data_IF_497431205019
#
_entry.id   IF_497431205019
#
_cell.length_a   1.000
_cell.length_b   1.000
_cell.length_c   1.000
_cell.angle_alpha   90.00
_cell.angle_beta   90.00
_cell.angle_gamma   90.00
#
_symmetry.space_group_name_H-M   'P 1'
#
loop_
_entity.id
_entity.type
_entity.pdbx_description
1 polymer ?
#
# COMPACT_ATOMS: atom_id res chain seq x y z
N UNK A 1 -1.78 32.05 -6.87
CA UNK A 1 -2.24 31.07 -6.09
C UNK A 1 -1.77 29.81 -6.16
N UNK A 2 -1.44 28.86 -5.06
CA UNK A 2 -0.45 28.07 -5.02
C UNK A 2 -1.37 26.74 -5.50
N UNK A 3 -0.85 26.06 -6.49
CA UNK A 3 -1.73 24.64 -6.89
C UNK A 3 -1.26 23.79 -6.63
N UNK A 4 -2.11 22.89 -5.90
CA UNK A 4 -1.79 21.18 -5.53
C UNK A 4 -1.44 20.27 -6.63
N UNK A 5 -0.40 19.54 -6.32
CA UNK A 5 0.43 18.82 -7.41
C UNK A 5 0.27 17.61 -6.40
N UNK A 6 -0.08 16.21 -6.87
CA UNK A 6 -0.27 14.92 -6.34
C UNK A 6 1.01 14.29 -7.44
N UNK A 7 2.35 13.84 -6.22
CA UNK A 7 3.26 13.23 -6.53
C UNK A 7 3.24 11.71 -6.83
N UNK A 8 2.04 11.34 -5.88
CA UNK A 8 1.67 9.30 -5.85
C UNK A 8 1.28 9.13 -6.80
N UNK A 9 1.57 7.52 -6.85
CA UNK A 9 1.35 6.34 -7.99
C UNK A 9 0.30 6.26 -7.07
N UNK A 10 -1.13 5.76 -7.97
CA UNK A 10 -2.06 4.36 -6.96
C UNK A 10 -1.65 3.42 -6.90
N UNK A 11 -2.14 2.85 -5.43
CA UNK A 11 -1.89 1.43 -5.23
C UNK A 11 -2.91 0.27 -5.89
N UNK A 12 -3.00 -0.77 -6.24
CA UNK A 12 -3.26 -1.60 -6.87
C UNK A 12 -2.94 -3.03 -7.21
N UNK A 13 -3.40 -4.15 -7.15
CA UNK A 13 -3.34 -5.34 -6.86
C UNK A 13 -1.75 -5.87 -8.41
N UNK A 14 -1.13 -6.32 -7.93
CA UNK A 14 -0.10 -7.01 -8.46
C UNK A 14 0.83 -5.80 -8.78
N UNK A 15 0.51 -4.47 -8.20
CA UNK A 15 1.79 -3.36 -8.98
C UNK A 15 3.47 -3.70 -8.80
N UNK A 16 3.88 -3.35 -9.56
CA UNK A 16 5.45 -3.42 -9.92
C UNK A 16 6.13 -3.09 -7.78
N UNK A 17 6.71 -4.40 -7.67
CA UNK A 17 7.54 -3.83 -6.05
C UNK A 17 9.12 -4.10 -6.84
N UNK A 18 10.14 -4.29 -5.69
CA UNK A 18 11.35 -4.53 -5.88
C UNK A 18 11.31 -6.51 -6.28
N UNK A 19 11.93 -6.64 -6.39
CA UNK A 19 12.00 -7.90 -6.50
C UNK A 19 12.84 -9.03 -5.57
N UNK A 20 12.56 -8.78 -4.41
CA UNK A 20 12.86 -8.60 -3.06
C UNK A 20 11.33 -8.70 -2.74
N UNK A 21 10.67 -7.81 -2.49
CA UNK A 21 9.63 -7.48 -1.91
C UNK A 21 8.42 -8.65 -2.28
N UNK A 22 7.51 -8.81 -1.28
CA UNK A 22 6.23 -9.65 -1.22
C UNK A 22 5.62 -8.86 -2.17
N UNK A 23 4.54 -9.54 -3.25
CA UNK A 23 3.74 -8.74 -4.68
C UNK A 23 2.61 -8.26 -3.14
N UNK A 24 2.17 -7.08 -3.35
CA UNK A 24 0.94 -6.56 -3.55
C UNK A 24 -0.15 -7.31 -3.42
N UNK A 25 -0.90 -7.65 -2.92
CA UNK A 25 -2.29 -8.22 -2.40
C UNK A 25 -3.58 -7.14 -2.63
N UNK A 26 -4.66 -6.68 -3.36
CA UNK A 26 -5.46 -5.85 -3.05
C UNK A 26 -6.41 -6.72 -3.48
N UNK A 27 -7.59 -7.38 -2.55
CA UNK A 27 -8.84 -8.02 -3.00
C UNK A 27 -9.87 -8.02 -2.28
N UNK A 28 -11.09 -7.77 -2.67
CA UNK A 28 -12.66 -7.74 -2.22
C UNK A 28 -12.87 -9.03 -1.15
N UNK A 29 -13.06 -9.24 0.22
CA UNK A 29 -13.51 -9.77 0.70
C UNK A 29 -15.08 -9.95 1.34
N UNK A 30 -15.49 -8.39 1.22
CA UNK A 30 -16.97 -8.96 1.82
C UNK A 30 -17.38 -8.03 0.82
N UNK A 31 -18.74 -8.50 0.33
CA UNK A 31 -19.59 -8.15 -0.53
C UNK A 31 -20.42 -7.79 -0.31
N UNK A 32 -21.35 -6.66 -0.89
CA UNK A 32 -22.22 -5.94 -0.10
C UNK A 32 -23.61 -6.73 -0.51
N UNK A 33 -24.01 -7.22 -1.38
CA UNK A 33 -25.34 -8.56 -1.78
C UNK A 33 -25.30 -9.58 -0.17
N UNK A 34 -24.05 -10.27 0.06
CA UNK A 34 -24.10 -11.16 1.00
C UNK A 34 -23.98 -10.41 2.47
N UNK A 35 -22.93 -9.85 3.02
CA UNK A 35 -21.91 -9.27 3.68
C UNK A 35 -23.06 -7.99 4.10
N UNK A 36 -23.56 -7.20 3.42
CA UNK A 36 -24.18 -5.52 3.91
C UNK A 36 -23.46 -4.93 4.01
N UNK A 37 -22.16 -5.21 3.74
CA UNK A 37 -20.79 -4.07 3.35
C UNK A 37 -19.81 -4.22 2.44
N UNK A 38 -19.32 -3.63 1.59
CA UNK A 38 -18.19 -4.06 0.73
C UNK A 38 -17.00 -4.04 1.19
N UNK A 39 -16.13 -4.52 1.59
CA UNK A 39 -14.65 -4.34 2.45
C UNK A 39 -13.41 -4.92 1.43
N UNK A 40 -12.74 -4.21 1.43
CA UNK A 40 -11.53 -4.30 0.74
C UNK A 40 -10.13 -4.61 1.49
N UNK A 41 -9.37 -6.25 1.68
CA UNK A 41 -8.11 -6.38 1.88
C UNK A 41 -6.81 -5.79 1.37
N UNK A 42 -5.94 -5.01 1.91
CA UNK A 42 -4.37 -4.75 1.65
C UNK A 42 -3.63 -5.45 2.40
N UNK A 43 -3.03 -6.15 2.09
CA UNK A 43 -1.07 -6.88 2.42
C UNK A 43 -0.64 -6.29 1.47
N UNK A 44 0.73 -5.82 1.89
CA UNK A 44 2.21 -5.63 1.11
C UNK A 44 2.61 -4.78 2.28
N UNK A 45 4.07 -4.62 1.98
CA UNK A 45 5.32 -4.34 2.49
C UNK A 45 4.90 -2.80 2.59
N UNK A 46 5.93 -2.35 3.43
CA UNK A 46 5.58 -0.36 3.29
C UNK A 46 6.61 0.20 2.34
N UNK A 47 7.29 -0.95 1.67
CA UNK A 47 8.17 0.34 0.84
C UNK A 47 7.38 0.16 -0.76
N UNK A 48 5.98 -0.06 -0.77
CA UNK A 48 4.97 0.02 -2.03
C UNK A 48 5.04 1.30 -2.05
N UNK A 49 5.08 1.37 -3.79
CA UNK A 49 4.86 2.41 -4.56
C UNK A 49 5.07 3.85 -4.03
N UNK A 50 4.62 4.87 -3.71
CA UNK A 50 5.06 6.74 -3.41
C UNK A 50 5.38 5.80 -1.83
N UNK A 51 6.22 5.90 -1.46
CA UNK A 51 6.63 5.54 0.12
C UNK A 51 7.51 6.41 0.73
N UNK A 52 7.56 6.43 2.51
CA UNK A 52 8.37 7.04 3.40
C UNK A 52 9.03 6.11 3.89
N UNK A 53 10.64 6.09 4.12
CA UNK A 53 11.33 5.14 4.95
C UNK A 53 11.59 5.78 6.07
N UNK A 54 11.20 5.21 7.28
CA UNK A 54 11.51 5.43 8.61
C UNK A 54 13.04 5.27 8.74
N UNK A 55 13.58 5.77 9.86
CA UNK A 55 15.01 5.54 9.97
C UNK A 55 15.31 4.01 10.68
N UNK A 56 14.21 3.17 11.04
CA UNK A 56 14.63 1.58 11.31
C UNK A 56 14.72 1.00 10.20
N UNK A 57 14.34 1.73 8.81
CA UNK A 57 14.38 0.76 7.95
C UNK A 57 16.13 0.33 7.65
N UNK A 58 17.05 0.96 7.97
CA UNK A 58 18.32 1.23 7.75
C UNK A 58 19.21 0.89 9.16
N UNK A 59 18.56 1.09 10.34
CA UNK A 59 19.25 1.61 11.46
C UNK A 59 18.37 0.26 12.75
N UNK A 60 19.22 -0.40 13.41
CA UNK A 60 18.43 -0.79 14.72
C UNK A 60 18.22 -0.17 15.59
N UNK A 61 17.05 0.43 15.74
CA UNK A 61 16.50 1.56 16.69
C UNK A 61 15.01 0.72 16.64
N UNK A 62 15.35 0.66 18.21
CA UNK A 62 13.60 0.20 19.03
C UNK A 62 12.84 1.83 18.93
N UNK A 63 13.18 2.56 18.96
CA UNK A 63 12.10 3.71 18.77
C UNK A 63 12.72 5.15 18.33
#
# INVERSE_FOLDING_TARGET
>A
MSQYIDLSQTIKNAMPVHPYDDEVKLYQDKFLERDQYNNTKLEAGMHIGTHIDAPRHLLDRTE
#
